data_IF_748535646989
#
_entry.id   IF_748535646989
#
_cell.length_a   1.000
_cell.length_b   1.000
_cell.length_c   1.000
_cell.angle_alpha   90.00
_cell.angle_beta   90.00
_cell.angle_gamma   90.00
#
_symmetry.space_group_name_H-M   'P 1'
#
loop_
_entity.id
_entity.type
_entity.pdbx_description
1 polymer ?
#
# COMPACT_ATOMS: atom_id res chain seq x y z
N UNK A 1 0.21 -25.33 -16.92
CA UNK A 1 1.12 -25.00 -17.74
C UNK A 1 1.83 -24.67 -16.13
N UNK A 2 3.12 -25.36 -16.17
CA UNK A 2 4.09 -25.56 -15.20
C UNK A 2 5.06 -24.40 -14.67
N UNK A 3 3.87 -23.25 -14.08
CA UNK A 3 4.61 -22.24 -13.46
C UNK A 3 5.07 -20.98 -14.11
N UNK A 4 4.51 -21.58 -15.66
CA UNK A 4 4.58 -20.46 -16.56
C UNK A 4 3.62 -19.16 -16.31
N UNK A 5 4.33 -17.84 -15.95
CA UNK A 5 3.46 -16.97 -16.06
C UNK A 5 2.49 -16.38 -17.50
N UNK A 6 1.09 -15.74 -17.30
CA UNK A 6 0.62 -15.64 -19.03
C UNK A 6 0.04 -14.19 -18.48
N UNK A 7 0.51 -13.26 -19.44
CA UNK A 7 -0.25 -11.96 -19.58
C UNK A 7 -1.99 -11.80 -19.08
N UNK A 8 -2.33 -11.02 -18.32
CA UNK A 8 -3.47 -11.40 -17.62
C UNK A 8 -3.84 -12.15 -16.85
N UNK A 9 -2.95 -12.90 -16.39
CA UNK A 9 -3.18 -13.89 -15.57
C UNK A 9 -2.15 -13.75 -14.01
N UNK A 10 -2.63 -14.25 -12.79
CA UNK A 10 -1.86 -14.01 -11.80
C UNK A 10 -0.45 -14.71 -11.80
N UNK A 11 0.69 -14.50 -11.35
CA UNK A 11 1.81 -15.70 -11.56
C UNK A 11 1.39 -16.43 -10.48
N UNK A 12 2.32 -18.10 -10.69
CA UNK A 12 2.37 -19.12 -10.21
C UNK A 12 2.51 -19.12 -8.57
N UNK A 13 3.29 -17.45 -8.17
CA UNK A 13 3.57 -17.53 -6.60
C UNK A 13 2.66 -16.82 -5.97
N UNK A 14 1.60 -15.97 -6.61
CA UNK A 14 0.48 -15.75 -6.31
C UNK A 14 -0.20 -16.42 -5.42
N UNK A 15 -0.98 -16.24 -4.17
CA UNK A 15 -1.69 -17.03 -3.75
C UNK A 15 -3.67 -16.64 -4.41
N UNK A 16 -3.93 -18.17 -3.92
CA UNK A 16 -5.27 -17.81 -4.37
C UNK A 16 -6.25 -17.13 -4.18
N UNK A 17 -5.96 -16.23 -3.79
CA UNK A 17 -7.03 -15.09 -3.03
C UNK A 17 -6.13 -14.28 -2.98
N UNK A 18 -6.87 -13.14 -3.81
CA UNK A 18 -5.97 -11.90 -3.85
C UNK A 18 -6.55 -10.93 -1.83
N UNK A 19 -5.25 -10.67 -1.26
CA UNK A 19 -6.11 -9.80 -0.27
C UNK A 19 -6.71 -8.74 -0.33
N UNK A 20 -8.05 -8.59 0.53
CA UNK A 20 -8.57 -7.63 0.43
C UNK A 20 -7.72 -5.98 0.98
N UNK A 21 -7.34 -6.19 1.78
CA UNK A 21 -6.30 -5.09 1.79
C UNK A 21 -4.57 -5.43 2.66
N UNK A 22 -3.62 -4.87 2.31
CA UNK A 22 -2.07 -4.51 2.97
C UNK A 22 -2.18 -3.95 3.40
N UNK A 23 -1.46 -4.10 5.00
CA UNK A 23 -1.01 -3.26 5.81
C UNK A 23 0.47 -3.06 5.87
N UNK A 24 1.37 -1.57 5.70
CA UNK A 24 2.43 -1.91 5.89
C UNK A 24 3.23 -0.99 6.89
N UNK A 25 3.92 -1.49 7.43
CA UNK A 25 4.40 -1.19 8.79
C UNK A 25 5.87 0.07 8.69
N UNK A 26 5.36 0.90 9.23
CA UNK A 26 7.25 1.86 8.77
C UNK A 26 7.59 2.40 10.27
N UNK A 27 9.27 2.63 10.23
CA UNK A 27 9.99 2.46 11.42
C UNK A 27 9.10 4.26 12.71
N UNK A 28 9.25 4.47 13.58
CA UNK A 28 9.22 5.75 14.07
C UNK A 28 9.90 6.72 13.11
N UNK A 29 8.86 8.10 12.84
CA UNK A 29 9.43 9.04 12.10
C UNK A 29 10.06 8.85 10.41
N UNK A 30 9.80 7.51 9.96
CA UNK A 30 9.85 6.83 8.90
C UNK A 30 9.25 6.84 8.06
N UNK A 31 9.64 6.86 6.66
CA UNK A 31 8.26 6.76 5.37
C UNK A 31 9.49 5.70 4.17
N UNK A 32 10.45 5.10 4.40
CA UNK A 32 11.12 4.09 4.24
C UNK A 32 10.74 2.79 3.82
N UNK A 33 10.36 2.32 2.79
CA UNK A 33 9.71 0.82 2.42
C UNK A 33 10.53 -0.09 3.14
N UNK A 34 10.66 -1.19 3.78
CA UNK A 34 11.59 -1.98 3.77
C UNK A 34 10.84 -2.99 2.96
N UNK A 35 12.14 -4.71 2.86
CA UNK A 35 11.86 -5.52 1.82
C UNK A 35 10.07 -6.12 1.98
N UNK A 36 10.04 -6.57 3.35
CA UNK A 36 8.77 -6.85 3.08
C UNK A 36 7.40 -6.07 2.72
N UNK A 37 7.47 -4.79 2.92
CA UNK A 37 6.57 -4.35 2.01
C UNK A 37 6.92 -4.48 0.86
N UNK A 38 7.81 -4.01 0.00
CA UNK A 38 7.93 -4.06 -1.29
C UNK A 38 7.49 -6.00 -1.87
N UNK A 39 8.12 -6.72 -1.58
CA UNK A 39 7.10 -7.82 -1.66
C UNK A 39 5.77 -7.70 -1.74
N UNK A 40 5.31 -7.59 -0.62
CA UNK A 40 3.64 -7.23 -1.02
C UNK A 40 3.49 -6.57 -1.70
N UNK A 41 4.10 -5.37 -1.81
CA UNK A 41 3.53 -3.93 -2.95
C UNK A 41 4.21 -4.78 -4.45
N UNK A 42 5.14 -5.99 -4.66
CA UNK A 42 5.09 -6.53 -6.35
C UNK A 42 4.05 -7.38 -6.48
N UNK A 43 3.87 -8.61 -5.33
CA UNK A 43 2.71 -8.86 -5.61
C UNK A 43 1.08 -8.44 -5.91
N UNK A 44 1.22 -7.20 -5.34
CA UNK A 44 -0.04 -6.32 -5.68
C UNK A 44 -0.27 -5.95 -6.99
N UNK A 45 1.08 -5.34 -7.66
CA UNK A 45 1.12 -5.29 -9.11
C UNK A 45 1.05 -6.17 -9.70
N UNK A 46 1.34 -7.36 -9.79
CA UNK A 46 0.72 -8.57 -10.27
C UNK A 46 -0.55 -8.30 -10.39
N UNK A 47 -1.14 -8.79 -9.51
CA UNK A 47 -2.79 -8.92 -9.82
C UNK A 47 -3.40 -7.51 -10.40
N UNK A 48 -3.00 -6.51 -9.57
CA UNK A 48 -3.29 -5.75 -10.77
C UNK A 48 -3.12 -5.41 -12.44
N UNK A 49 -2.21 -5.75 -12.98
CA UNK A 49 -1.72 -6.14 -14.16
C UNK A 49 -2.81 -7.31 -14.66
N UNK A 50 -3.26 -8.32 -14.20
CA UNK A 50 -3.64 -9.60 -14.55
C UNK A 50 -5.48 -9.05 -13.94
N UNK A 51 -5.97 -8.10 -13.51
CA UNK A 51 -7.33 -7.50 -13.12
C UNK A 51 -7.15 -5.87 -13.53
N UNK A 52 -7.66 -5.43 -14.38
CA UNK A 52 -7.15 -4.18 -15.34
C UNK A 52 -8.10 -3.12 -14.27
N UNK A 53 -9.77 -3.76 -13.98
CA UNK A 53 -10.11 -2.70 -13.69
C UNK A 53 -10.38 -2.53 -11.89
N UNK A 54 -9.02 -2.74 -11.67
CA UNK A 54 -9.14 -2.81 -10.04
C UNK A 54 -8.39 -1.60 -9.72
N UNK A 55 -8.72 -0.92 -8.48
CA UNK A 55 -8.18 -0.05 -7.83
C UNK A 55 -7.86 0.03 -6.49
N UNK A 56 -6.96 0.41 -6.09
CA UNK A 56 -6.74 0.88 -4.99
C UNK A 56 -6.77 2.40 -4.25
N UNK A 57 -7.08 2.02 -2.63
CA UNK A 57 -6.93 3.34 -1.95
C UNK A 57 -5.92 3.02 -1.11
N UNK A 58 -5.33 3.81 -0.69
CA UNK A 58 -3.83 4.27 0.17
C UNK A 58 -4.19 5.10 1.23
N UNK A 59 -3.88 4.57 1.99
CA UNK A 59 -4.17 5.91 3.08
C UNK A 59 -3.09 5.45 4.33
N UNK A 60 -2.23 6.57 4.41
CA UNK A 60 -1.43 7.00 5.66
C UNK A 60 -1.94 7.28 6.97
N UNK A 61 -1.02 6.45 8.29
CA UNK A 61 -1.21 6.81 9.21
C UNK A 61 0.63 7.36 9.81
N UNK A 62 0.07 8.12 10.90
CA UNK A 62 1.18 7.85 12.20
C UNK A 62 0.44 7.89 13.45
N UNK A 63 1.19 7.66 14.61
CA UNK A 63 1.01 7.45 15.26
C UNK A 63 1.33 8.73 16.48
N UNK A 64 0.30 8.92 17.67
CA UNK A 64 0.40 10.41 18.83
C UNK A 64 1.90 11.10 19.16
N UNK A 65 2.85 10.52 18.43
CA UNK A 65 4.42 11.04 19.05
C UNK A 65 4.19 12.30 18.14
N UNK A 66 5.33 13.63 18.95
CA UNK A 66 5.16 14.79 17.85
C UNK A 66 3.78 15.45 17.60
N UNK A 67 4.19 16.27 16.79
CA UNK A 67 2.94 17.32 16.73
C UNK A 67 1.35 16.89 15.86
N UNK A 68 0.63 17.54 15.32
CA UNK A 68 -0.23 17.39 14.98
C UNK A 68 0.02 17.21 13.42
N UNK A 69 0.73 18.41 13.08
CA UNK A 69 1.10 18.78 12.11
C UNK A 69 2.47 17.92 11.18
N UNK A 70 2.99 17.32 12.32
CA UNK A 70 4.27 16.77 11.70
C UNK A 70 3.88 15.31 10.99
N UNK A 71 3.12 14.90 12.65
CA UNK A 71 2.39 13.51 12.21
C UNK A 71 1.41 13.47 10.61
N UNK A 72 0.78 14.64 10.68
CA UNK A 72 -0.24 14.98 9.16
C UNK A 72 0.81 14.74 7.99
N UNK A 73 1.89 15.38 7.65
CA UNK A 73 2.94 15.36 6.83
C UNK A 73 3.69 13.93 6.89
N UNK A 74 4.04 13.08 7.84
CA UNK A 74 4.40 11.90 7.90
C UNK A 74 3.51 11.02 7.18
N UNK A 75 2.30 11.14 7.79
CA UNK A 75 0.92 10.07 6.98
C UNK A 75 1.18 10.08 5.94
N UNK A 76 0.95 11.72 5.07
CA UNK A 76 0.40 11.91 3.82
C UNK A 76 2.40 11.35 2.91
N UNK A 77 3.60 11.36 3.23
CA UNK A 77 4.80 10.93 2.86
C UNK A 77 4.77 9.25 2.67
N UNK A 78 4.15 8.68 3.37
CA UNK A 78 3.79 7.33 3.93
C UNK A 78 2.95 6.44 2.80
N UNK A 79 1.97 7.62 2.48
CA UNK A 79 0.84 7.16 1.22
C UNK A 79 1.71 7.57 0.01
N UNK A 80 2.33 8.80 0.08
CA UNK A 80 2.89 9.08 -1.25
C UNK A 80 3.92 8.03 -1.88
N UNK A 81 4.81 7.08 -1.13
CA UNK A 81 5.96 6.40 -1.15
C UNK A 81 5.25 5.22 -1.65
N UNK A 82 4.33 4.78 -1.20
CA UNK A 82 3.60 3.58 -1.33
C UNK A 82 2.94 4.04 -3.00
N UNK A 83 2.25 5.24 -3.15
CA UNK A 83 1.89 5.34 -4.35
C UNK A 83 2.75 5.15 -5.63
N UNK A 84 3.87 6.37 -5.71
CA UNK A 84 5.15 6.36 -6.22
C UNK A 84 5.63 4.40 -6.59
N UNK A 85 5.63 3.95 -5.58
CA UNK A 85 6.01 2.43 -5.69
C UNK A 85 5.85 1.84 -6.98
N UNK A 86 3.79 2.09 -6.93
CA UNK A 86 3.13 1.10 -7.61
C UNK A 86 3.25 1.91 -8.97
N UNK A 87 3.38 3.32 -9.13
CA UNK A 87 3.41 4.08 -10.19
C UNK A 87 4.30 3.74 -11.26
N UNK A 88 5.66 3.72 -10.40
CA UNK A 88 7.02 3.01 -11.20
C UNK A 88 6.88 2.03 -11.95
N UNK A 89 6.13 0.91 -11.09
CA UNK A 89 5.98 -0.51 -11.63
C UNK A 89 4.84 -0.38 -12.81
N UNK A 90 4.48 0.35 -13.11
CA UNK A 90 3.49 0.72 -14.68
C UNK A 90 1.67 0.64 -14.04
N UNK A 91 2.02 0.97 -12.71
CA UNK A 91 0.39 1.12 -12.72
C UNK A 91 -0.35 2.53 -12.97
N UNK A 92 -1.74 2.45 -13.35
CA UNK A 92 -1.91 3.54 -14.04
C UNK A 92 -2.15 4.67 -12.41
N UNK A 93 -2.18 5.81 -13.06
CA UNK A 93 -2.13 7.03 -11.85
C UNK A 93 -3.98 6.80 -11.78
N UNK A 94 -4.63 6.90 -12.25
CA UNK A 94 -6.19 7.11 -12.35
C UNK A 94 -6.51 5.56 -11.27
N UNK A 95 -5.93 4.37 -11.21
CA UNK A 95 -5.82 3.37 -10.46
C UNK A 95 -5.52 3.45 -9.01
N UNK A 96 -4.74 4.86 -8.26
CA UNK A 96 -4.33 4.42 -7.42
C UNK A 96 -4.69 5.85 -6.20
N UNK A 97 -5.48 6.08 -5.47
CA UNK A 97 -6.11 7.20 -4.71
C UNK A 97 -5.16 7.05 -3.05
N UNK A 98 -4.61 8.56 -3.17
CA UNK A 98 -3.87 8.45 -1.87
C UNK A 98 -4.33 9.53 -1.13
N UNK A 99 -4.71 8.95 0.60
CA UNK A 99 -5.12 9.36 1.51
C UNK A 99 -4.52 9.47 2.92
N UNK A 100 -4.76 10.41 3.70
CA UNK A 100 -4.01 10.70 4.71
C UNK A 100 -4.69 11.17 6.09
N UNK A 101 -4.66 10.42 7.20
CA UNK A 101 -5.19 10.72 8.63
C UNK A 101 -3.93 11.44 9.81
N UNK A 102 -2.55 11.19 9.41
CA UNK A 102 -1.83 11.71 10.41
C UNK A 102 -2.14 10.71 12.16
N UNK A 103 -2.53 11.42 12.76
CA UNK A 103 -2.86 10.88 14.16
C UNK A 103 -4.13 11.09 14.34
N UNK A 104 -5.46 11.75 13.27
CA UNK A 104 -6.88 11.85 13.51
C UNK A 104 -7.10 10.57 13.77
N UNK A 105 -6.82 8.85 13.17
CA UNK A 105 -7.65 8.36 13.54
C UNK A 105 -7.16 7.32 14.16
N UNK A 106 -6.20 7.29 15.23
CA UNK A 106 -5.41 6.13 15.97
C UNK A 106 -6.10 4.98 16.10
N UNK A 107 -6.38 3.61 15.71
CA UNK A 107 -6.70 2.69 15.87
C UNK A 107 -6.74 1.68 16.80
N UNK A 108 -5.32 1.16 16.59
CA UNK A 108 -4.39 0.05 17.14
C UNK A 108 -3.25 0.63 18.90
N UNK A 109 -3.28 1.90 18.72
CA UNK A 109 -1.66 1.95 19.43
C UNK A 109 -0.65 2.62 18.41
N UNK A 110 0.19 3.16 19.06
CA UNK A 110 1.57 3.99 18.70
C UNK A 110 2.04 2.64 17.65
N UNK A 111 2.20 1.69 17.76
CA UNK A 111 3.39 0.60 17.06
C UNK A 111 2.45 0.15 15.99
N UNK A 112 0.98 0.20 15.68
CA UNK A 112 0.00 0.01 14.74
C UNK A 112 -0.36 1.55 13.91
N UNK A 113 -0.07 2.52 14.68
CA UNK A 113 -0.62 3.66 13.51
C UNK A 113 0.24 3.89 12.96
N UNK A 114 1.55 3.81 12.63
CA UNK A 114 2.58 4.05 11.82
C UNK A 114 2.72 3.24 10.57
N UNK A 115 1.61 2.74 9.65
CA UNK A 115 1.07 2.37 8.83
C UNK A 115 0.89 3.04 7.46
N UNK A 116 0.53 2.22 6.79
CA UNK A 116 -0.19 2.98 5.36
C UNK A 116 -0.93 1.55 5.43
N UNK A 117 -2.19 1.92 4.58
CA UNK A 117 -2.87 0.72 4.48
C UNK A 117 -3.51 0.76 3.02
N UNK A 118 -3.09 -0.45 2.43
CA UNK A 118 -3.72 -0.69 0.85
C UNK A 118 -4.70 -1.44 0.67
N UNK A 119 -5.99 -0.48 0.60
CA UNK A 119 -7.34 -1.28 -0.15
C UNK A 119 -7.88 -1.59 -1.21
N UNK A 120 -7.80 -2.73 -1.69
CA UNK A 120 -8.66 -3.19 -2.92
C UNK A 120 -10.32 -2.43 -2.91
N UNK A 121 -10.53 -1.98 -4.19
CA UNK A 121 -11.41 -1.47 -4.57
C UNK A 121 -12.24 -2.13 -5.77
N UNK A 122 -13.04 -2.61 -5.77
CA UNK A 122 -13.57 -3.49 -7.31
C UNK A 122 -15.17 -2.98 -7.31
N UNK A 123 -15.18 -3.04 -8.55
CA UNK A 123 -16.94 -2.11 -8.97
C UNK A 123 -17.35 -3.15 -8.64
#
# INVERSE_FOLDING_TARGET
ADGQWLPGQPSAALPDRMPEMLTIQFPSGSAALGLSAEYGLNTLVEWMVAMPSMRLLITGHSDLTGTERANMELSRRRAQVVRYYLLERGIANERVTAAHFGEQRPEWGAGFDRRVEVRLLTD
#
